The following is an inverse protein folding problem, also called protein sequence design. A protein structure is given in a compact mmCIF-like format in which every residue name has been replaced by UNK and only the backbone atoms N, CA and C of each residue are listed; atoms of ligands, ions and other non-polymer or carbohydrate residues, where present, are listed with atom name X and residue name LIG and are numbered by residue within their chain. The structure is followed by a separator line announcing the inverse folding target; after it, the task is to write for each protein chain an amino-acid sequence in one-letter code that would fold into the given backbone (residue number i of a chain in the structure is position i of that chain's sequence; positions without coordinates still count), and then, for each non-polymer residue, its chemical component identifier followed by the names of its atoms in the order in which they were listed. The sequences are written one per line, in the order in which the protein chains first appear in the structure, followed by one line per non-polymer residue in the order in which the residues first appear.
data_IF_212929911682
#
_entry.id   IF_212929911682
#
_cell.length_a   1.000
_cell.length_b   1.000
_cell.length_c   1.000
_cell.angle_alpha   90.00
_cell.angle_beta   90.00
_cell.angle_gamma   90.00
#
_symmetry.space_group_name_H-M   'P 1'
#
loop_
_entity.id
_entity.type
_entity.pdbx_description
1 polymer ?
#
# COMPACT_ATOMS: atom_id res chain seq x y z
N UNK A 1 -3.89 5.14 22.75
CA UNK A 1 -2.53 5.02 22.24
C UNK A 1 -2.16 3.34 23.00
N UNK A 2 -1.58 2.27 22.16
CA UNK A 2 -1.23 1.22 23.12
C UNK A 2 -0.13 0.45 22.62
N UNK A 3 0.23 1.08 21.53
CA UNK A 3 1.56 0.74 21.03
C UNK A 3 2.77 1.46 20.25
N UNK A 4 3.28 2.17 21.24
CA UNK A 4 4.48 2.85 20.76
C UNK A 4 5.50 2.73 20.08
N UNK A 5 5.95 1.50 20.10
CA UNK A 5 7.47 1.08 19.22
C UNK A 5 6.46 0.28 18.00
N UNK A 6 5.27 -0.14 17.42
CA UNK A 6 4.85 -0.21 16.27
C UNK A 6 4.52 -0.01 15.36
N UNK A 7 5.62 -0.33 14.09
CA UNK A 7 5.93 0.30 12.51
C UNK A 7 4.35 -0.19 11.48
N UNK A 8 4.60 0.74 10.79
CA UNK A 8 3.48 0.50 9.76
C UNK A 8 3.59 0.77 8.37
N UNK A 9 3.96 -0.12 7.31
CA UNK A 9 3.95 -0.73 6.35
C UNK A 9 2.65 -0.70 5.57
N UNK A 10 2.64 0.53 4.41
CA UNK A 10 1.66 0.78 3.60
C UNK A 10 2.02 0.08 2.36
N UNK A 11 0.94 -0.74 1.71
CA UNK A 11 1.39 -0.70 0.42
C UNK A 11 0.28 -0.56 -0.45
N UNK A 12 0.49 -0.19 -1.72
CA UNK A 12 -0.31 0.57 -2.59
C UNK A 12 -0.34 -0.57 -3.60
N UNK A 13 -1.63 -1.13 -4.32
CA UNK A 13 -1.36 -2.08 -5.24
C UNK A 13 -2.83 -1.86 -6.31
N UNK A 14 -2.17 -2.41 -7.89
CA UNK A 14 -3.46 -2.42 -8.51
C UNK A 14 -3.39 -3.52 -9.21
N UNK A 15 -4.53 -3.69 -9.98
CA UNK A 15 -4.74 -4.96 -11.29
C UNK A 15 -3.62 -4.45 -12.28
N UNK A 16 -3.61 -5.47 -13.66
CA UNK A 16 -2.72 -5.58 -14.93
C UNK A 16 -3.53 -4.40 -15.90
N UNK A 17 -4.67 -4.15 -15.50
CA UNK A 17 -5.78 -3.62 -17.08
C UNK A 17 -4.08 -2.02 -16.68
N UNK A 18 -4.51 -1.43 -18.19
CA UNK A 18 -3.52 -0.07 -18.55
C UNK A 18 -2.34 -0.29 -19.23
N UNK A 19 -2.27 0.75 -20.08
CA UNK A 19 -0.63 0.74 -20.91
C UNK A 19 0.20 1.58 -19.92
N UNK A 20 0.12 2.32 -18.44
CA UNK A 20 1.32 2.24 -17.40
C UNK A 20 1.73 1.53 -16.64
N UNK A 21 2.56 -0.07 -17.45
CA UNK A 21 2.76 -0.64 -16.71
C UNK A 21 4.42 -0.32 -15.86
N UNK A 22 4.96 0.50 -16.75
CA UNK A 22 6.32 1.53 -16.29
C UNK A 22 6.15 2.29 -15.47
N UNK A 23 5.17 2.71 -15.51
CA UNK A 23 4.34 3.89 -14.11
C UNK A 23 3.97 2.95 -13.08
N UNK A 24 3.45 2.08 -13.15
CA UNK A 24 2.30 1.14 -11.95
C UNK A 24 2.96 1.44 -10.89
N UNK A 25 4.30 1.49 -10.34
CA UNK A 25 4.85 1.12 -9.20
C UNK A 25 4.45 2.54 -8.58
N UNK A 26 4.97 3.37 -9.77
CA UNK A 26 4.46 4.76 -9.14
C UNK A 26 3.53 5.49 -8.82
N UNK A 27 2.29 5.00 -9.39
CA UNK A 27 1.19 5.57 -9.18
C UNK A 27 0.41 5.18 -8.09
N UNK A 28 0.94 3.71 -7.51
CA UNK A 28 0.64 2.77 -6.47
C UNK A 28 1.08 3.52 -5.13
N UNK A 29 2.58 3.76 -5.46
CA UNK A 29 3.54 4.80 -4.38
C UNK A 29 2.25 5.95 -3.96
N UNK A 30 2.31 7.00 -5.14
CA UNK A 30 1.69 7.81 -4.72
C UNK A 30 0.39 7.92 -3.75
N UNK A 31 -0.28 6.89 -4.11
CA UNK A 31 -1.72 6.17 -3.35
C UNK A 31 -1.07 5.96 -1.68
N UNK A 32 -0.39 4.87 -1.71
CA UNK A 32 0.31 4.14 -0.39
C UNK A 32 0.55 6.08 0.19
N UNK A 33 1.57 7.24 -0.33
CA UNK A 33 1.67 7.98 0.31
C UNK A 33 0.69 8.99 0.74
N UNK A 34 -0.10 9.09 -0.05
CA UNK A 34 -1.70 9.83 0.28
C UNK A 34 -2.16 9.38 1.89
N UNK A 35 -2.06 7.80 1.79
CA UNK A 35 -2.25 7.09 3.22
C UNK A 35 -1.32 7.49 4.21
N UNK A 36 -0.40 7.67 4.19
CA UNK A 36 0.19 7.77 4.82
C UNK A 36 0.36 9.23 5.13
N UNK A 37 0.22 10.24 4.49
CA UNK A 37 0.31 11.56 4.59
C UNK A 37 -1.45 11.67 5.50
N UNK A 38 -2.49 11.21 5.33
CA UNK A 38 -3.45 11.06 6.10
C UNK A 38 -3.28 10.33 7.50
N UNK A 39 -2.41 9.42 7.68
CA UNK A 39 -1.72 9.26 8.88
C UNK A 39 -1.37 10.16 9.82
N UNK A 40 -0.34 10.71 9.34
CA UNK A 40 0.50 11.60 9.97
C UNK A 40 -0.67 12.95 10.41
N UNK A 41 -1.57 13.41 9.44
CA UNK A 41 -1.89 14.26 9.96
C UNK A 41 -3.06 13.95 11.06
N UNK A 42 -3.51 13.33 11.51
CA UNK A 42 -3.74 12.18 12.52
C UNK A 42 -2.85 11.69 13.51
N UNK A 43 -1.96 12.29 13.80
CA UNK A 43 -1.45 12.44 14.63
C UNK A 43 -0.31 11.30 14.91
N UNK A 44 -0.24 9.95 13.87
CA UNK A 44 0.70 9.58 13.89
C UNK A 44 2.13 9.58 13.24
N UNK A 45 2.90 9.60 14.07
CA UNK A 45 4.54 10.08 13.70
C UNK A 45 5.30 9.07 12.28
N UNK A 46 5.73 10.08 11.63
CA UNK A 46 5.98 9.63 10.10
C UNK A 46 7.40 8.72 10.40
N UNK A 47 7.95 8.79 11.03
CA UNK A 47 9.24 8.28 11.33
C UNK A 47 8.66 6.64 11.61
N UNK A 48 7.31 6.33 12.03
CA UNK A 48 6.86 5.38 12.15
C UNK A 48 5.90 4.30 11.01
N UNK A 49 5.90 5.27 9.65
CA UNK A 49 5.34 5.06 8.40
C UNK A 49 6.39 4.90 7.41
N UNK A 50 5.62 3.52 6.35
CA UNK A 50 6.66 3.36 5.08
C UNK A 50 5.40 3.20 4.41
N UNK A 51 5.75 4.29 3.33
CA UNK A 51 4.92 3.74 2.01
C UNK A 51 5.62 3.07 1.13
N UNK A 52 4.92 2.55 0.31
CA UNK A 52 5.46 1.68 -1.06
C UNK A 52 4.07 1.06 -2.01
N UNK A 53 4.68 1.22 -3.20
CA UNK A 53 4.13 1.17 -4.22
C UNK A 53 4.67 -0.39 -5.24
N UNK A 54 3.98 -0.98 -5.41
CA UNK A 54 3.68 -2.57 -5.92
C UNK A 54 3.53 -2.48 -7.51
N UNK A 55 2.64 -1.48 -7.87
CA UNK A 55 2.04 -1.73 -9.13
C UNK A 55 0.87 -2.90 -9.20
N UNK A 56 1.45 -3.40 -10.46
CA UNK A 56 0.64 -5.16 -10.41
C UNK A 56 1.34 -6.17 -10.18
N UNK A 57 2.45 -6.12 -9.19
CA UNK A 57 3.31 -7.48 -9.55
C UNK A 57 3.16 -8.15 -8.27
N UNK A 58 1.84 -7.48 -7.09
CA UNK A 58 2.20 -8.40 -5.84
C UNK A 58 0.26 -8.58 -6.05
N UNK A 59 -0.51 -9.77 -7.30
CA UNK A 59 -2.00 -9.90 -7.25
C UNK A 59 -2.33 -10.71 -6.47
N UNK A 60 -3.54 -10.86 -5.41
CA UNK A 60 -4.06 -11.58 -4.78
C UNK A 60 -4.68 -12.68 -5.01
N UNK A 61 -5.56 -11.93 -6.27
CA UNK A 61 -6.17 -12.52 -7.08
C UNK A 61 -5.78 -13.06 -8.40
N UNK A 62 -6.43 -13.74 -9.71
CA UNK A 62 -5.96 -13.62 -11.00
C UNK A 62 -6.52 -12.30 -11.40
N UNK A 63 -6.26 -11.67 -12.72
CA UNK A 63 -6.55 -10.61 -13.37
C UNK A 63 -7.54 -11.17 -14.96
N UNK A 64 -8.51 -12.32 -14.56
CA UNK A 64 -9.29 -12.80 -15.75
C UNK A 64 -10.70 -12.12 -15.41
N UNK A 65 -11.03 -11.61 -14.26
CA UNK A 65 -12.24 -10.75 -14.60
C UNK A 65 -12.49 -9.53 -13.73
N UNK A 66 -13.19 -8.48 -13.87
CA UNK A 66 -13.89 -7.92 -13.09
C UNK A 66 -13.48 -7.62 -11.82
N UNK A 67 -14.15 -9.01 -10.67
CA UNK A 67 -14.30 -8.71 -9.47
C UNK A 67 -12.81 -9.54 -9.61
N UNK A 68 -11.97 -10.02 -9.85
CA UNK A 68 -10.56 -10.65 -9.02
C UNK A 68 -10.00 -9.27 -9.90
N UNK A 69 -9.83 -8.77 -10.78
CA UNK A 69 -9.02 -7.25 -10.72
C UNK A 69 -9.63 -6.24 -9.10
N UNK A 70 -10.92 -5.80 -9.25
CA UNK A 70 -11.33 -5.16 -8.02
C UNK A 70 -10.40 -6.05 -6.66
N UNK A 71 -10.04 -6.80 -6.48
CA UNK A 71 -9.44 -7.12 -5.37
C UNK A 71 -8.19 -7.04 -5.38
N UNK A 72 -7.52 -6.86 -6.89
CA UNK A 72 -6.10 -6.37 -6.82
C UNK A 72 -6.04 -4.74 -6.14
N UNK A 73 -6.90 -4.21 -6.84
CA UNK A 73 -6.69 -2.54 -6.62
C UNK A 73 -6.97 -2.69 -4.91
N UNK A 74 -5.95 -2.34 -3.92
CA UNK A 74 -6.38 -2.30 -2.81
C UNK A 74 -5.23 -1.30 -1.97
N UNK A 75 -5.17 -1.01 -0.91
CA UNK A 75 -4.36 -0.85 0.18
C UNK A 75 -3.88 -1.61 0.90
N UNK A 76 -2.69 -2.36 1.77
CA UNK A 76 -2.84 -2.90 2.60
C UNK A 76 -1.75 -2.44 3.89
N UNK A 77 -1.96 -2.86 5.03
CA UNK A 77 -1.39 -2.02 6.23
C UNK A 77 -1.06 -3.12 7.12
N UNK A 78 0.24 -3.08 6.95
CA UNK A 78 1.55 -4.70 7.86
C UNK A 78 1.99 -3.71 9.15
N UNK A 79 1.79 -4.54 10.08
CA UNK A 79 2.57 -4.47 11.11
C UNK A 79 3.61 -4.73 11.46
N UNK A 80 4.89 -3.84 11.49
CA UNK A 80 5.94 -4.24 11.41
C UNK A 80 6.57 -4.50 12.74
N UNK A 81 6.40 -5.64 13.48
CA UNK A 81 7.51 -5.92 14.75
C UNK A 81 8.98 -5.76 14.72
N UNK A 82 9.54 -5.09 15.69
CA UNK A 82 10.85 -4.71 15.67
C UNK A 82 11.14 -5.53 16.73
N UNK A 83 10.31 -6.79 17.12
CA UNK A 83 10.68 -7.93 17.47
C UNK A 83 12.05 -8.27 17.32
N UNK A 84 13.58 -8.13 17.13
CA UNK A 84 14.98 -9.17 17.74
C UNK A 84 14.60 -9.97 18.80
#
# INVERSE_FOLDING_TARGET
RHHPQLRLRIEGHRDNSGDWSIRAAEITDKRAQAVLQYLVDHGIDPERLRALGYGADKPIAPNDSPENRAKNRRIELWFEDLSE
#
